data_IF_604000543255
#
_entry.id   IF_604000543255
#
_cell.length_a   1.000
_cell.length_b   1.000
_cell.length_c   1.000
_cell.angle_alpha   90.00
_cell.angle_beta   90.00
_cell.angle_gamma   90.00
#
_symmetry.space_group_name_H-M   'P 1'
#
loop_
_entity.id
_entity.type
_entity.pdbx_description
1 polymer ?
#
# COMPACT_ATOMS: atom_id res chain seq x y z
N UNK A 1 21.56 -10.66 10.72
CA UNK A 1 20.82 -10.29 10.25
C UNK A 1 19.38 -10.61 10.59
N UNK A 2 18.15 -9.59 11.00
CA UNK A 2 16.99 -10.26 11.85
C UNK A 2 16.39 -10.39 10.39
N UNK A 3 15.31 -11.36 10.38
CA UNK A 3 14.40 -11.65 9.40
C UNK A 3 13.11 -10.47 9.20
N UNK A 4 12.92 -9.92 8.18
CA UNK A 4 11.23 -9.02 8.24
C UNK A 4 10.22 -10.23 8.50
N UNK A 5 9.73 -10.35 9.56
CA UNK A 5 8.80 -10.63 10.14
C UNK A 5 7.12 -10.21 10.04
N UNK A 6 7.36 -9.02 10.63
CA UNK A 6 6.29 -7.56 10.72
C UNK A 6 6.45 -6.61 9.30
N UNK A 7 5.01 -6.39 9.52
CA UNK A 7 4.31 -5.56 8.02
C UNK A 7 3.64 -4.87 9.28
N UNK A 8 3.75 -3.25 9.01
CA UNK A 8 2.56 -2.32 9.12
C UNK A 8 1.88 -2.05 7.94
N UNK A 9 0.20 -1.48 8.30
CA UNK A 9 -0.27 -1.26 7.63
C UNK A 9 -1.01 0.41 7.49
N UNK A 10 -0.53 1.55 7.61
CA UNK A 10 -1.15 2.54 8.03
C UNK A 10 -2.48 2.42 7.25
N UNK A 11 -3.72 2.38 8.04
CA UNK A 11 -5.05 2.57 7.51
C UNK A 11 -5.94 3.94 8.38
N UNK A 12 -5.28 4.57 9.38
CA UNK A 12 -6.40 5.60 9.91
C UNK A 12 -6.69 6.74 8.66
N UNK A 13 -6.11 6.81 7.57
CA UNK A 13 -6.58 7.96 7.14
C UNK A 13 -7.91 8.07 6.91
N UNK A 14 -9.18 9.31 6.27
CA UNK A 14 -10.16 10.12 6.21
C UNK A 14 -10.49 9.12 4.65
N UNK A 15 -9.96 9.31 3.76
CA UNK A 15 -10.56 8.68 2.20
C UNK A 15 -11.56 9.65 1.67
N UNK A 16 -10.87 11.06 2.17
CA UNK A 16 -11.64 12.28 1.62
C UNK A 16 -11.97 12.12 -0.06
N UNK A 17 -10.57 11.91 -0.69
CA UNK A 17 -10.64 12.16 -2.00
C UNK A 17 -12.33 10.85 -2.50
N UNK A 18 -12.53 9.79 -1.68
CA UNK A 18 -13.90 9.19 -2.30
C UNK A 18 -15.15 9.36 -1.33
N UNK A 19 -15.37 10.33 -0.58
CA UNK A 19 -16.38 11.14 -0.26
C UNK A 19 -17.46 11.21 -1.40
N UNK A 20 -18.89 10.68 -1.40
CA UNK A 20 -19.28 10.31 -0.30
C UNK A 20 -19.23 8.87 0.39
N UNK A 21 -18.57 7.65 -0.60
CA UNK A 21 -18.27 6.48 -0.12
C UNK A 21 -17.92 5.99 1.17
N UNK A 22 -16.86 7.28 1.42
CA UNK A 22 -15.89 6.92 2.48
C UNK A 22 -16.67 7.84 4.13
N UNK A 23 -17.73 8.13 3.95
CA UNK A 23 -18.65 8.47 4.91
C UNK A 23 -18.46 7.72 6.25
N UNK A 24 -19.07 6.33 5.62
CA UNK A 24 -19.07 5.24 6.43
C UNK A 24 -18.28 3.79 5.97
N UNK A 25 -17.47 3.78 5.12
CA UNK A 25 -16.59 3.19 4.58
C UNK A 25 -15.63 2.99 4.71
N UNK A 26 -14.26 2.48 5.14
CA UNK A 26 -13.07 3.21 4.91
C UNK A 26 -12.64 2.83 3.73
N UNK A 27 -12.02 4.01 3.20
CA UNK A 27 -10.92 3.63 1.92
C UNK A 27 -10.41 2.13 1.61
N UNK A 28 -9.73 1.81 2.45
CA UNK A 28 -9.06 0.46 2.23
C UNK A 28 -10.09 -0.89 2.43
N UNK A 29 -11.54 -0.68 2.49
CA UNK A 29 -12.20 -1.13 2.26
C UNK A 29 -13.02 -1.60 0.68
N UNK A 30 -12.82 -0.23 0.30
CA UNK A 30 -13.36 -0.35 -1.23
C UNK A 30 -13.12 -1.56 -2.17
N UNK A 31 -14.01 -1.84 -3.07
CA UNK A 31 -13.18 -3.21 -3.41
C UNK A 31 -13.13 -3.01 -4.89
N UNK A 32 -11.49 -3.34 -5.65
CA UNK A 32 -11.03 -3.88 -6.52
C UNK A 32 -11.62 -5.33 -6.76
N UNK A 33 -12.40 -5.49 -8.45
CA UNK A 33 -13.39 -6.18 -8.47
C UNK A 33 -14.19 -6.86 -7.03
N UNK A 34 -14.09 -7.82 -6.47
CA UNK A 34 -13.92 -8.49 -5.16
C UNK A 34 -13.62 -8.90 -3.65
N UNK A 35 -12.62 -8.06 -4.10
CA UNK A 35 -11.76 -7.90 -2.62
C UNK A 35 -11.37 -6.51 -2.30
N UNK A 36 -11.64 -6.35 -1.48
CA UNK A 36 -10.86 -4.96 -0.44
C UNK A 36 -9.24 -5.01 -0.68
N UNK A 37 -9.13 -3.32 -0.84
CA UNK A 37 -7.81 -3.31 -1.00
C UNK A 37 -6.80 -3.38 -0.48
N UNK A 38 -6.90 -3.30 0.89
CA UNK A 38 -6.40 -3.83 2.16
C UNK A 38 -5.45 -5.08 2.03
N UNK A 39 -6.66 -6.36 1.57
CA UNK A 39 -6.77 -7.71 1.12
C UNK A 39 -5.32 -7.98 0.13
N UNK A 40 -5.22 -7.10 -0.92
CA UNK A 40 -4.23 -7.39 -1.69
C UNK A 40 -2.69 -7.36 -1.12
N UNK A 41 -2.75 -5.80 -0.22
CA UNK A 41 -1.62 -5.45 0.03
C UNK A 41 -1.01 -6.23 1.84
N UNK A 42 -1.98 -7.47 2.25
CA UNK A 42 -2.26 -8.07 3.09
C UNK A 42 -1.69 -9.54 2.87
N UNK A 43 -2.18 -9.75 1.39
CA UNK A 43 -1.68 -11.09 0.53
C UNK A 43 -0.68 -11.23 0.21
N UNK A 44 -0.13 -9.89 -0.40
CA UNK A 44 1.03 -9.42 -1.25
C UNK A 44 2.32 -9.80 0.43
N UNK A 45 2.23 -9.07 1.16
CA UNK A 45 2.66 -9.48 2.54
C UNK A 45 2.92 -10.88 2.95
N UNK A 46 2.18 -11.63 3.10
CA UNK A 46 2.00 -12.89 3.28
C UNK A 46 2.52 -14.08 2.39
N UNK A 47 2.57 -13.42 1.20
CA UNK A 47 3.46 -14.15 0.07
C UNK A 47 5.21 -13.95 0.33
N UNK A 48 5.51 -12.62 0.89
CA UNK A 48 6.37 -12.31 0.99
C UNK A 48 7.27 -12.97 2.26
N UNK A 49 6.42 -13.80 2.92
CA UNK A 49 6.73 -14.85 4.34
C UNK A 49 6.43 -13.70 5.90
N UNK A 50 5.96 -12.65 5.30
CA UNK A 50 5.55 -11.37 6.66
C UNK A 50 4.66 -13.43 7.86
N UNK A 51 4.99 -12.97 8.92
CA UNK A 51 4.19 -13.43 9.84
C UNK A 51 3.25 -12.91 10.57
N UNK A 52 3.52 -11.37 11.03
CA UNK A 52 2.80 -10.93 11.94
C UNK A 52 2.35 -9.39 11.13
N UNK A 53 0.70 -8.84 11.05
CA UNK A 53 0.29 -8.19 10.50
C UNK A 53 0.05 -6.85 11.23
N UNK A 54 0.48 -5.79 11.12
CA UNK A 54 0.38 -4.46 11.86
C UNK A 54 -0.66 -3.57 11.49
N UNK A 55 -1.80 -3.42 11.87
CA UNK A 55 -2.80 -2.44 11.55
C UNK A 55 -2.75 -1.22 12.41
N UNK A 56 -2.22 -0.01 11.52
CA UNK A 56 -2.53 1.41 12.73
C UNK A 56 -4.05 1.83 12.02
N UNK A 57 -4.39 1.89 12.73
CA UNK A 57 -6.48 2.15 12.63
C UNK A 57 -6.47 3.30 12.98
N UNK A 58 -7.49 4.44 12.48
CA UNK A 58 -8.13 5.30 13.14
C UNK A 58 -9.78 5.23 13.29
N UNK A 59 -10.23 6.61 13.24
CA UNK A 59 -12.13 6.44 13.71
C UNK A 59 -12.58 5.96 12.78
N UNK A 60 -13.85 5.17 13.11
CA UNK A 60 -14.66 4.27 11.62
C UNK A 60 -13.74 3.22 11.14
N UNK A 61 -12.95 2.11 11.74
CA UNK A 61 -11.91 1.72 11.08
C UNK A 61 -12.53 -0.21 11.21
N UNK A 62 -13.39 -0.07 12.22
CA UNK A 62 -13.54 -1.54 12.93
C UNK A 62 -14.06 -2.80 11.63
N UNK A 63 -14.34 -2.03 10.67
CA UNK A 63 -14.90 -3.09 9.21
C UNK A 63 -13.23 -3.75 9.07
N UNK A 64 -12.34 -3.09 9.20
CA UNK A 64 -11.11 -3.42 8.65
C UNK A 64 -10.39 -4.73 9.96
N UNK A 65 -10.80 -4.68 11.27
CA UNK A 65 -10.49 -5.78 12.02
C UNK A 65 -11.44 -6.63 11.53
N UNK A 66 -12.41 -6.97 12.01
CA UNK A 66 -13.82 -7.16 11.12
C UNK A 66 -13.68 -8.53 10.07
N UNK A 67 -12.62 -7.87 9.28
CA UNK A 67 -12.51 -8.36 7.66
C UNK A 67 -11.38 -9.50 7.87
N UNK A 68 -10.40 -9.11 9.03
CA UNK A 68 -9.14 -10.04 9.00
C UNK A 68 -9.16 -11.43 10.57
N UNK A 69 -11.16 -11.37 10.92
CA UNK A 69 -11.47 -11.72 11.91
C UNK A 69 -12.34 -12.82 11.64
N UNK A 70 -12.93 -14.10 12.65
CA UNK A 70 -13.97 -14.97 12.14
C UNK A 70 -15.76 -14.17 12.06
N UNK A 71 -16.07 -14.12 10.83
CA UNK A 71 -17.02 -14.01 11.11
C UNK A 71 -18.19 -14.94 10.95
N UNK A 72 -18.55 -15.52 12.62
CA UNK A 72 -19.00 -16.85 12.67
C UNK A 72 -20.16 -16.84 11.97
N UNK A 73 -21.39 -16.10 11.86
CA UNK A 73 -22.73 -16.31 11.32
C UNK A 73 -22.83 -16.10 9.61
N UNK A 74 -21.56 -15.74 9.21
CA UNK A 74 -20.94 -16.09 7.68
C UNK A 74 -20.95 -17.57 7.64
N UNK A 75 -20.16 -17.93 8.20
CA UNK A 75 -19.23 -19.20 8.28
C UNK A 75 -20.33 -20.27 8.15
N UNK A 76 -21.24 -20.08 9.69
CA UNK A 76 -22.31 -21.21 9.72
C UNK A 76 -22.88 -21.25 8.94
N UNK A 77 -23.68 -20.00 8.43
CA UNK A 77 -24.63 -19.67 7.01
C UNK A 77 -24.15 -20.26 5.60
N UNK A 78 -22.57 -20.33 5.57
CA UNK A 78 -22.48 -20.99 4.51
C UNK A 78 -22.30 -22.57 4.10
N UNK A 79 -21.86 -22.70 5.60
CA UNK A 79 -21.97 -24.35 5.64
C UNK A 79 -23.24 -24.94 5.39
N UNK A 80 -24.32 -24.13 6.01
CA UNK A 80 -25.41 -25.21 6.17
C UNK A 80 -25.87 -25.14 5.03
N UNK A 81 -25.28 -24.06 3.88
CA UNK A 81 -26.07 -24.15 2.57
C UNK A 81 -25.09 -24.24 1.43
N UNK A 82 -24.49 -25.57 1.96
CA UNK A 82 -23.19 -26.08 1.00
C UNK A 82 -22.72 -25.36 -0.11
N UNK A 83 -21.96 -24.11 0.68
CA UNK A 83 -21.03 -23.33 0.02
C UNK A 83 -19.85 -23.50 0.17
N UNK A 84 -19.49 -24.62 -0.25
CA UNK A 84 -18.02 -25.13 0.38
C UNK A 84 -17.04 -24.43 -0.73
N UNK A 85 -17.00 -23.91 -1.44
CA UNK A 85 -15.84 -22.95 -2.35
C UNK A 85 -15.65 -21.91 -1.67
N UNK A 86 -16.97 -21.39 -1.67
CA UNK A 86 -17.18 -19.94 -0.60
C UNK A 86 -16.33 -20.07 0.83
N UNK A 87 -16.79 -20.92 1.40
CA UNK A 87 -16.32 -21.25 2.68
C UNK A 87 -14.67 -21.66 2.61
N UNK A 88 -13.99 -22.16 2.06
CA UNK A 88 -12.57 -22.53 1.99
C UNK A 88 -12.31 -21.59 1.18
N UNK A 89 -12.68 -20.31 0.20
CA UNK A 89 -12.12 -19.28 0.24
C UNK A 89 -11.54 -18.21 1.52
N UNK A 90 -13.01 -18.29 2.19
CA UNK A 90 -12.99 -17.28 3.40
C UNK A 90 -11.79 -18.09 4.13
N UNK A 91 -11.63 -19.34 4.54
CA UNK A 91 -10.90 -19.68 5.46
C UNK A 91 -9.17 -19.79 5.24
N UNK A 92 -8.80 -19.94 3.75
CA UNK A 92 -7.56 -19.83 3.29
C UNK A 92 -7.24 -17.91 3.98
N UNK A 93 -8.31 -17.02 3.76
CA UNK A 93 -7.78 -15.64 3.73
C UNK A 93 -7.54 -15.60 5.22
N UNK A 94 -8.31 -16.38 6.42
CA UNK A 94 -8.03 -15.95 7.80
C UNK A 94 -6.83 -15.83 7.93
N UNK A 95 -6.35 -15.33 9.03
CA UNK A 95 -5.10 -15.02 9.53
C UNK A 95 -4.87 -16.49 10.82
N UNK A 96 -4.18 -16.84 11.16
CA UNK A 96 -3.96 -17.44 12.54
C UNK A 96 -4.17 -16.57 13.96
N UNK A 97 -4.37 -17.21 15.05
CA UNK A 97 -4.49 -16.86 16.16
C UNK A 97 -2.98 -16.04 16.47
N UNK A 98 -3.11 -14.46 16.81
CA UNK A 98 -1.68 -13.85 17.09
C UNK A 98 -1.44 -13.38 15.66
N UNK A 99 -1.64 -13.87 14.64
CA UNK A 99 -1.01 -13.00 14.13
C UNK A 99 -1.20 -11.59 13.36
N UNK A 100 -2.39 -11.07 13.71
CA UNK A 100 -2.76 -9.60 13.46
C UNK A 100 -2.92 -8.82 14.88
N UNK A 101 -2.30 -7.79 14.47
CA UNK A 101 -2.54 -6.44 15.92
C UNK A 101 -2.84 -5.11 15.38
N UNK A 102 -3.33 -4.58 15.95
CA UNK A 102 -4.40 -3.49 15.70
C UNK A 102 -3.92 -2.06 16.73
N UNK A 103 -3.25 -1.27 16.64
CA UNK A 103 -3.09 0.23 17.35
C UNK A 103 -4.34 0.79 16.54
N UNK A 104 -4.08 1.95 17.44
CA UNK A 104 -4.91 3.57 17.35
C UNK A 104 -3.79 4.80 17.07
N UNK A 105 -3.87 5.09 15.74
CA UNK A 105 -3.91 6.71 15.59
C UNK A 105 -4.49 7.63 15.65
N UNK A 106 -4.94 8.38 17.04
CA UNK A 106 -5.90 8.93 17.62
C UNK A 106 -6.28 10.17 16.37
N UNK A 107 -5.28 11.46 15.64
CA UNK A 107 -5.20 12.08 15.38
C UNK A 107 -4.42 11.78 14.02
N UNK A 108 -4.50 12.40 12.67
CA UNK A 108 -4.24 11.98 11.30
C UNK A 108 -3.38 12.92 11.11
N UNK A 109 -2.06 12.98 11.54
CA UNK A 109 -0.99 13.62 12.08
C UNK A 109 0.16 13.55 10.65
N UNK A 110 -0.15 12.42 9.69
CA UNK A 110 1.10 12.02 9.12
C UNK A 110 1.48 10.85 8.71
N UNK A 111 1.65 10.37 7.58
CA UNK A 111 1.67 8.92 7.43
C UNK A 111 3.58 8.80 8.43
N UNK A 112 4.38 9.50 8.71
CA UNK A 112 5.43 9.07 9.88
C UNK A 112 5.25 8.72 11.59
N UNK A 113 3.91 9.72 11.91
CA UNK A 113 3.13 9.45 12.79
C UNK A 113 2.50 8.29 13.19
N UNK A 114 2.15 7.84 11.86
CA UNK A 114 0.94 6.63 11.76
C UNK A 114 2.12 5.19 11.76
N UNK A 115 3.28 5.57 11.19
CA UNK A 115 4.22 4.73 11.45
C UNK A 115 5.00 4.53 12.95
N UNK A 116 5.08 5.42 13.65
CA UNK A 116 5.00 5.54 14.91
C UNK A 116 4.29 4.99 16.58
N UNK A 117 2.90 4.84 15.58
CA UNK A 117 2.29 4.42 16.67
C UNK A 117 2.47 2.61 16.37
N UNK A 118 2.88 2.21 15.74
CA UNK A 118 3.46 0.98 15.49
C UNK A 118 4.72 0.63 16.06
N UNK A 119 5.37 1.51 16.75
CA UNK A 119 6.98 1.14 16.97
C UNK A 119 6.76 -0.08 18.63
N UNK A 120 5.76 0.02 19.63
CA UNK A 120 5.72 -1.19 20.50
C UNK A 120 5.71 -2.42 19.96
N UNK A 121 4.85 -2.63 19.04
CA UNK A 121 4.10 -3.72 18.36
C UNK A 121 5.56 -4.53 17.51
N UNK A 122 6.37 -3.46 16.17
CA UNK A 122 7.07 -4.04 16.16
C UNK A 122 8.39 -4.24 16.85
N UNK A 123 8.71 -3.28 18.33
CA UNK A 123 10.13 -3.82 18.43
C UNK A 123 11.47 -3.28 18.06
N UNK A 124 12.24 -4.13 18.46
CA UNK A 124 13.86 -3.43 17.99
C UNK A 124 13.86 -4.62 16.95
N UNK A 125 13.48 -4.87 15.83
CA UNK A 125 13.50 -5.33 14.62
C UNK A 125 13.25 -4.86 13.08
N UNK A 126 13.45 -5.07 12.16
CA UNK A 126 13.30 -4.54 10.86
C UNK A 126 11.91 -4.86 10.64
N UNK A 127 11.38 -4.30 9.72
CA UNK A 127 9.70 -4.11 9.44
C UNK A 127 9.35 -4.11 8.18
N UNK A 128 8.27 -4.49 7.26
CA UNK A 128 7.87 -4.04 6.20
C UNK A 128 6.66 -2.89 6.41
N UNK A 129 6.43 -1.87 5.85
CA UNK A 129 5.80 -0.97 5.91
C UNK A 129 4.90 -0.95 4.21
N UNK A 130 3.85 -0.76 4.31
CA UNK A 130 3.07 -1.46 2.69
C UNK A 130 1.78 -0.19 3.28
N UNK A 131 1.73 0.57 2.22
CA UNK A 131 0.81 1.42 1.38
C UNK A 131 -0.42 0.97 0.91
N UNK A 132 -1.42 1.15 2.59
CA UNK A 132 -2.83 0.34 1.60
C UNK A 132 -3.36 0.83 0.04
N UNK A 133 -3.42 1.94 -0.08
CA UNK A 133 -4.06 2.49 -1.27
C UNK A 133 -3.00 2.31 -2.70
N UNK A 134 -1.80 1.55 -2.38
CA UNK A 134 -1.01 0.98 -3.69
C UNK A 134 -0.76 -0.13 -3.73
N UNK A 135 -1.96 -0.45 -4.81
CA UNK A 135 -1.93 -2.33 -4.90
C UNK A 135 -1.25 -2.25 -6.54
N UNK A 136 -0.23 -3.71 -6.44
CA UNK A 136 0.58 -3.91 -7.24
C UNK A 136 0.00 -5.33 -8.68
N UNK A 137 0.43 -4.85 -9.53
CA UNK A 137 0.03 -6.21 -10.26
C UNK A 137 1.52 -6.90 -11.09
N UNK A 138 1.74 -7.84 -10.49
CA UNK A 138 2.77 -8.50 -11.62
C UNK A 138 2.42 -10.38 -10.83
N UNK A 139 3.54 -11.16 -11.34
CA UNK A 139 3.50 -12.81 -11.61
C UNK A 139 3.86 -12.79 -9.74
N UNK A 140 5.22 -12.56 -9.58
CA UNK A 140 5.76 -12.57 -8.40
C UNK A 140 5.50 -10.89 -7.08
N UNK A 141 4.95 -11.35 -5.76
CA UNK A 141 5.07 -10.49 -5.05
C UNK A 141 6.52 -9.17 -5.27
N UNK A 142 5.91 -7.61 -5.07
CA UNK A 142 6.93 -6.97 -5.05
C UNK A 142 7.55 -7.05 -3.64
N UNK A 143 6.87 -7.01 -2.49
CA UNK A 143 7.64 -7.39 -1.18
C UNK A 143 8.56 -8.67 -1.09
N UNK A 144 8.15 -9.51 -1.68
CA UNK A 144 8.52 -10.88 -1.58
C UNK A 144 10.43 -10.29 -2.14
N UNK A 145 10.30 -9.93 -3.70
CA UNK A 145 11.57 -9.57 -3.82
C UNK A 145 12.19 -8.39 -3.20
N UNK A 146 11.89 -7.80 -2.35
CA UNK A 146 12.51 -6.51 -1.85
C UNK A 146 13.16 -7.16 -0.15
N UNK A 147 12.63 -8.15 -0.05
CA UNK A 147 13.08 -8.93 1.12
C UNK A 147 14.54 -10.09 0.93
N UNK A 148 14.10 -10.14 -0.43
CA UNK A 148 14.91 -11.18 -1.42
C UNK A 148 16.36 -10.07 -1.11
N UNK A 149 16.27 -9.10 -1.45
CA UNK A 149 17.21 -8.05 -1.66
C UNK A 149 17.76 -7.66 -0.21
N UNK A 150 16.82 -7.58 0.77
CA UNK A 150 17.10 -7.41 1.91
C UNK A 150 17.43 -8.55 2.73
N UNK A 151 18.24 -9.70 2.43
CA UNK A 151 18.72 -10.80 2.64
C UNK A 151 20.15 -10.86 2.50
N UNK A 152 20.30 -9.92 1.42
CA UNK A 152 21.63 -9.97 0.71
C UNK A 152 22.47 -8.65 1.38
N UNK A 153 21.63 -7.92 1.66
CA UNK A 153 21.86 -6.17 2.27
C UNK A 153 22.01 -6.25 3.70
N UNK A 154 21.17 -6.38 3.99
CA UNK A 154 20.35 -6.47 5.70
C UNK A 154 20.25 -4.79 5.98
N UNK A 155 19.81 -3.79 5.21
CA UNK A 155 19.60 -2.64 5.59
C UNK A 155 18.24 -2.08 4.68
N UNK A 156 18.21 -1.04 4.92
CA UNK A 156 16.85 0.28 4.25
C UNK A 156 16.32 -0.45 2.83
N UNK A 157 15.21 -0.67 2.56
CA UNK A 157 14.62 -1.20 1.17
C UNK A 157 13.66 -0.21 1.03
N UNK A 158 13.88 0.23 -0.54
CA UNK A 158 12.67 1.06 -0.76
C UNK A 158 12.18 0.87 -1.97
N UNK A 159 10.94 0.46 -2.26
CA UNK A 159 10.95 0.20 -3.70
C UNK A 159 9.91 1.57 -4.38
N UNK A 160 10.52 1.55 -5.87
CA UNK A 160 10.62 2.60 -7.17
C UNK A 160 10.06 1.79 -8.10
N UNK A 161 9.48 2.79 -9.09
CA UNK A 161 9.14 2.52 -10.51
C UNK A 161 9.49 3.90 -10.92
N UNK A 162 9.16 3.78 -12.25
CA UNK A 162 9.47 5.47 -13.27
C UNK A 162 8.13 5.75 -13.46
N UNK A 163 7.77 7.03 -13.36
CA UNK A 163 6.87 7.80 -13.45
C UNK A 163 7.53 8.84 -14.68
N UNK A 164 6.07 9.54 -15.07
CA UNK A 164 6.17 10.72 -16.08
C UNK A 164 7.55 11.50 -15.39
N UNK A 165 8.49 12.42 -16.01
CA UNK A 165 9.60 13.33 -15.57
C UNK A 165 8.02 14.56 -15.15
N UNK A 166 7.01 15.05 -15.77
CA UNK A 166 6.03 15.94 -15.75
C UNK A 166 5.33 15.71 -14.55
N UNK A 167 5.07 14.33 -13.46
CA UNK A 167 4.84 14.21 -12.30
C UNK A 167 5.13 13.82 -11.29
N UNK A 168 7.03 13.82 -10.91
CA UNK A 168 8.10 14.10 -10.20
C UNK A 168 7.74 14.71 -9.04
N UNK A 169 7.14 15.40 -9.17
CA UNK A 169 6.08 16.71 -7.97
C UNK A 169 5.32 16.38 -7.01
N UNK A 170 4.71 14.91 -7.52
CA UNK A 170 3.18 14.63 -6.49
C UNK A 170 3.72 13.26 -5.91
N UNK A 171 5.64 12.99 -5.91
CA UNK A 171 5.84 12.10 -5.13
C UNK A 171 7.22 12.02 -4.41
N UNK A 172 7.64 11.20 -3.79
CA UNK A 172 8.85 11.11 -2.96
C UNK A 172 9.93 10.71 -4.15
N UNK A 173 10.93 11.50 -4.84
CA UNK A 173 11.58 10.34 -5.39
C UNK A 173 13.18 10.55 -5.05
N UNK A 174 13.63 9.60 -5.57
CA UNK A 174 15.09 8.80 -5.21
C UNK A 174 15.90 8.94 -6.14
N UNK A 175 17.81 9.29 -5.65
CA UNK A 175 18.54 8.84 -6.69
C UNK A 175 18.85 7.76 -6.70
N UNK A 176 20.01 7.47 -8.03
CA UNK A 176 19.59 6.22 -8.39
C UNK A 176 21.69 6.21 -8.86
N UNK A 177 21.87 5.34 -7.75
CA UNK A 177 23.61 4.83 -7.31
C UNK A 177 23.87 3.98 -8.47
N UNK A 178 25.26 3.29 -7.91
CA UNK A 178 25.33 1.57 -8.36
C UNK A 178 24.50 0.54 -8.20
N UNK A 179 24.33 -0.24 -9.05
CA UNK A 179 23.97 -1.50 -9.00
C UNK A 179 24.56 -2.41 -7.82
N UNK A 180 23.36 -3.44 -6.75
CA UNK A 180 24.14 -3.67 -6.01
C UNK A 180 22.92 -5.14 -5.74
N UNK A 181 23.22 -5.94 -6.25
CA UNK A 181 22.64 -7.26 -5.92
C UNK A 181 21.72 -7.09 -7.04
N UNK A 182 20.30 -7.49 -6.73
CA UNK A 182 18.79 -7.27 -7.75
C UNK A 182 18.15 -5.66 -7.53
N UNK A 183 19.20 -4.39 -6.75
CA UNK A 183 18.81 -3.43 -6.84
C UNK A 183 20.18 -2.15 -6.78
N UNK A 184 19.51 -1.33 -6.08
CA UNK A 184 20.37 -0.01 -6.63
C UNK A 184 21.08 0.63 -5.10
N UNK A 185 22.16 1.13 -4.96
CA UNK A 185 21.96 2.67 -4.22
C UNK A 185 21.59 3.29 -4.02
N UNK A 186 20.75 4.03 -3.07
CA UNK A 186 20.09 5.35 -3.21
C UNK A 186 20.86 6.04 -2.97
N UNK A 187 21.32 7.19 -3.75
CA UNK A 187 22.27 8.64 -3.62
C UNK A 187 21.16 9.33 -3.13
N UNK A 188 20.51 9.78 -2.94
CA UNK A 188 19.24 10.86 -2.11
C UNK A 188 17.71 10.47 -2.46
N UNK A 189 17.05 11.61 -1.61
CA UNK A 189 15.69 11.68 -1.61
C UNK A 189 15.24 12.68 -1.44
N UNK A 190 14.09 13.07 -2.00
CA UNK A 190 13.05 14.13 -2.14
C UNK A 190 11.85 14.34 -2.18
N UNK A 191 11.23 14.30 -1.14
CA UNK A 191 10.02 14.75 -1.12
C UNK A 191 9.04 15.45 -2.08
N UNK A 192 8.21 15.02 -3.07
CA UNK A 192 7.39 16.50 -3.65
C UNK A 192 8.45 17.57 -4.50
N UNK A 193 9.47 16.75 -5.32
CA UNK A 193 10.39 18.31 -5.61
C UNK A 193 9.98 19.13 -6.82
N UNK A 194 10.62 20.30 -6.67
CA UNK A 194 9.62 21.47 -7.59
C UNK A 194 10.38 21.13 -9.07
N UNK A 195 9.30 21.31 -10.08
CA UNK A 195 9.29 20.87 -11.42
C UNK A 195 10.70 21.20 -11.55
N UNK A 196 11.49 20.31 -12.48
CA UNK A 196 12.35 20.28 -12.54
C UNK A 196 14.12 19.91 -11.78
N UNK A 197 13.56 20.28 -10.49
CA UNK A 197 14.77 19.98 -9.62
C UNK A 197 14.90 18.29 -9.06
N UNK A 198 14.38 17.41 -9.79
CA UNK A 198 14.20 16.14 -9.56
C UNK A 198 15.41 15.21 -9.62
N UNK A 199 15.91 14.34 -8.95
CA UNK A 199 17.52 13.61 -8.65
C UNK A 199 16.91 12.52 -10.15
N UNK A 200 15.98 12.00 -10.28
CA UNK A 200 15.49 11.19 -11.00
C UNK A 200 14.12 11.20 -11.85
N UNK A 201 13.73 9.95 -12.20
CA UNK A 201 11.93 10.21 -12.42
C UNK A 201 11.78 8.97 -11.79
N UNK A 202 12.47 8.21 -10.74
CA UNK A 202 12.22 7.18 -9.98
C UNK A 202 11.04 7.61 -8.58
N UNK A 203 10.18 6.81 -8.90
CA UNK A 203 9.46 7.62 -7.75
C UNK A 203 9.45 6.28 -6.32
N UNK A 204 8.75 6.76 -5.14
CA UNK A 204 8.59 6.03 -3.99
C UNK A 204 7.36 5.24 -4.43
N UNK A 205 7.57 3.78 -4.43
CA UNK A 205 5.72 3.49 -5.13
C UNK A 205 4.92 2.83 -4.21
N UNK A 206 5.44 2.86 -2.39
CA UNK A 206 4.46 2.89 -1.50
C UNK A 206 4.63 1.24 -0.90
N UNK A 207 5.84 0.73 -0.92
CA UNK A 207 6.84 -0.38 -0.41
C UNK A 207 7.95 -0.22 0.25
N UNK A 208 8.31 0.09 1.62
CA UNK A 208 9.56 -0.22 2.73
C UNK A 208 9.98 -1.66 3.32
N UNK A 209 11.33 -1.69 3.67
CA UNK A 209 11.76 -1.98 4.57
C UNK A 209 12.39 -1.25 5.60
N UNK A 210 12.42 -1.39 6.42
CA UNK A 210 12.65 -0.22 7.31
C UNK A 210 13.76 -1.10 8.59
N UNK A 211 14.57 0.01 8.73
CA UNK A 211 15.55 -0.54 10.43
C UNK A 211 14.25 0.38 11.82
N UNK A 212 14.30 -0.73 12.58
CA UNK A 212 13.91 0.18 13.74
C UNK A 212 14.43 1.31 14.32
N UNK A 213 15.58 1.57 14.27
CA UNK A 213 16.28 3.16 14.61
C UNK A 213 15.33 4.46 13.75
N UNK A 214 14.38 4.29 12.59
CA UNK A 214 13.39 5.16 12.19
C UNK A 214 12.76 5.57 13.20
N UNK A 215 12.37 4.89 14.03
CA UNK A 215 10.61 4.96 15.38
C UNK A 215 11.74 6.19 15.94
N UNK A 216 13.12 5.88 16.66
CA UNK A 216 14.06 7.48 17.32
C UNK A 216 13.80 8.88 16.48
N UNK A 217 14.00 8.54 15.42
CA UNK A 217 13.72 9.96 14.55
C UNK A 217 12.29 9.92 14.31
N UNK A 218 11.36 9.44 14.28
CA UNK A 218 9.84 9.45 14.10
C UNK A 218 9.89 10.08 15.95
N UNK A 219 10.43 9.99 16.68
CA UNK A 219 9.60 10.25 18.34
C UNK A 219 9.56 11.88 18.41
N UNK A 220 10.66 12.02 17.26
CA UNK A 220 10.80 14.13 17.65
C UNK A 220 9.52 14.73 17.07
N UNK A 221 8.42 14.11 16.30
CA UNK A 221 7.40 14.03 15.60
C UNK A 221 7.47 15.69 14.97
N UNK A 222 8.36 15.93 14.49
CA UNK A 222 8.82 17.09 13.52
C UNK A 222 8.10 16.87 12.36
N UNK A 223 7.58 18.47 12.10
CA UNK A 223 6.48 18.32 10.57
C UNK A 223 7.18 19.14 9.92
N UNK A 224 6.67 18.43 8.54
CA UNK A 224 7.38 18.57 7.20
C UNK A 224 6.51 19.13 6.03
N UNK A 225 6.58 18.56 5.29
CA UNK A 225 5.41 19.13 3.76
C UNK A 225 4.15 18.99 4.13
N UNK A 226 3.44 19.74 4.01
CA UNK A 226 2.09 19.71 4.16
C UNK A 226 1.22 20.03 5.85
N UNK A 227 2.59 20.20 6.87
CA UNK A 227 2.22 20.56 8.41
C UNK A 227 1.91 19.42 8.75
N UNK A 228 2.25 18.15 8.47
CA UNK A 228 2.13 16.56 8.62
C UNK A 228 3.69 16.18 8.94
N UNK A 229 4.19 14.78 9.74
CA UNK A 229 4.85 13.80 9.93
C UNK A 229 5.17 13.35 8.85
N UNK A 230 6.25 13.73 8.31
CA UNK A 230 6.39 12.77 6.85
C UNK A 230 7.71 11.56 6.85
N UNK A 231 7.05 10.84 6.52
CA UNK A 231 8.15 9.58 6.49
C UNK A 231 9.22 9.76 5.70
N UNK A 232 9.49 10.56 4.65
CA UNK A 232 10.46 10.99 3.98
C UNK A 232 11.67 11.77 4.63
N UNK A 233 10.88 12.37 5.46
CA UNK A 233 11.86 13.71 6.28
C UNK A 233 12.51 12.40 7.44
N UNK A 234 12.18 11.65 7.90
CA UNK A 234 12.26 10.93 8.80
C UNK A 234 13.70 9.63 8.36
N UNK A 235 13.30 9.57 7.31
CA UNK A 235 14.06 8.22 6.04
C UNK A 235 15.44 8.94 5.89
N UNK A 236 15.34 10.43 5.09
CA UNK A 236 16.43 11.23 4.69
C UNK A 236 17.42 11.98 6.35
N UNK A 237 17.22 12.08 7.27
CA UNK A 237 17.92 11.72 8.57
C UNK A 237 18.57 10.18 8.63
N UNK A 238 17.52 9.11 9.00
CA UNK A 238 18.11 7.81 8.92
C UNK A 238 19.23 7.31 7.59
N UNK A 239 19.30 8.03 6.36
CA UNK A 239 20.10 7.80 5.35
C UNK A 239 21.54 7.96 5.11
N UNK A 240 21.71 9.61 6.29
CA UNK A 240 23.00 10.01 6.92
C UNK A 240 23.85 8.64 7.90
N UNK A 241 22.91 8.30 8.76
CA UNK A 241 23.28 6.91 9.06
C UNK A 241 23.56 5.21 9.02
N UNK A 242 22.78 5.53 7.88
CA UNK A 242 22.39 3.90 7.28
C UNK A 242 22.24 4.03 5.62
N UNK A 243 22.79 2.94 5.46
CA UNK A 243 22.61 3.02 3.54
C UNK A 243 20.79 2.89 3.48
N UNK A 244 20.59 2.89 1.95
CA UNK A 244 19.21 2.85 1.23
C UNK A 244 19.41 1.84 0.41
N UNK A 245 19.03 1.07 -0.07
CA UNK A 245 18.69 0.56 -1.75
C UNK A 245 17.19 0.68 -1.85
N UNK A 246 17.32 1.01 -3.43
CA UNK A 246 16.03 0.64 -4.61
C UNK A 246 15.79 0.09 -4.86
N UNK A 247 14.86 -0.88 -4.67
CA UNK A 247 14.08 -1.83 -5.62
C UNK A 247 13.49 -1.67 -6.92
N UNK A 248 13.93 -1.75 -7.85
CA UNK A 248 12.92 -1.08 -9.11
C UNK A 248 12.26 -2.28 -9.46
N UNK A 249 10.61 -1.82 -9.49
CA UNK A 249 9.76 -2.70 -9.26
C UNK A 249 9.47 -3.05 -10.90
N UNK A 250 9.65 -3.78 -11.74
CA UNK A 250 8.91 -4.29 -12.77
C UNK A 250 7.58 -4.27 -13.67
N UNK A 251 6.64 -4.44 -12.30
CA UNK A 251 5.35 -4.43 -12.62
C UNK A 251 4.59 -3.25 -12.62
N UNK A 252 3.09 -3.32 -12.67
CA UNK A 252 2.57 -2.21 -12.61
C UNK A 252 2.17 -2.59 -11.41
N UNK A 253 2.07 -0.59 -10.82
CA UNK A 253 1.18 -0.46 -9.75
C UNK A 253 0.26 0.54 -9.84
N UNK A 254 -0.90 0.31 -9.24
CA UNK A 254 -2.40 1.63 -9.32
C UNK A 254 -2.82 1.69 -7.90
N UNK A 255 -2.67 3.56 -7.97
CA UNK A 255 -3.19 4.21 -6.84
C UNK A 255 -4.81 4.40 -6.87
N UNK A 256 -4.94 3.61 -5.90
CA UNK A 256 -6.56 3.09 -5.38
C UNK A 256 -6.66 4.54 -4.48
N UNK A 257 -5.99 5.45 -4.51
CA UNK A 257 -6.02 6.80 -3.69
C UNK A 257 -6.59 7.62 -4.63
N UNK A 258 -6.35 7.67 -5.56
CA UNK A 258 -8.01 8.31 -6.64
C UNK A 258 -8.62 7.87 -7.08
N UNK A 259 -9.90 8.73 -6.98
CA UNK A 259 -10.74 7.64 -8.01
C UNK A 259 -10.64 7.26 -9.34
N UNK A 260 -9.72 7.98 -10.09
CA UNK A 260 -9.11 7.71 -11.43
C UNK A 260 -8.67 6.11 -11.30
N UNK A 261 -7.70 6.09 -10.55
CA UNK A 261 -6.80 5.04 -10.00
C UNK A 261 -7.21 3.90 -10.02
N UNK A 262 -8.43 4.32 -9.34
CA UNK A 262 -9.61 2.76 -8.29
C UNK A 262 -9.98 2.22 -10.02
N UNK A 263 -10.49 3.18 -10.38
CA UNK A 263 -11.44 2.79 -12.12
C UNK A 263 -10.58 2.06 -12.77
N UNK A 264 -9.01 2.60 -12.86
CA UNK A 264 -7.76 1.86 -13.69
C UNK A 264 -7.62 0.19 -12.99
N UNK A 265 -8.02 0.27 -11.60
CA UNK A 265 -7.12 -1.03 -10.52
C UNK A 265 -8.48 -1.66 -10.63
N UNK A 266 -10.00 -1.41 -11.26
CA UNK A 266 -10.42 -2.41 -11.49
C UNK A 266 -10.72 -2.90 -12.76
N UNK A 267 -10.24 -1.97 -13.35
CA UNK A 267 -10.53 -2.61 -15.22
C UNK A 267 -9.57 -3.83 -15.59
N UNK A 268 -8.22 -3.02 -14.58
CA UNK A 268 -6.80 -3.78 -14.89
C UNK A 268 -7.31 -4.96 -14.59
N UNK A 269 -7.73 -5.21 -13.07
CA UNK A 269 -7.56 -6.51 -12.13
C UNK A 269 -8.19 -7.64 -12.92
N UNK A 270 -10.04 -6.96 -13.49
CA UNK A 270 -11.27 -7.70 -14.11
C UNK A 270 -10.44 -8.12 -14.92
N UNK A 271 -9.80 -7.50 -16.08
CA UNK A 271 -9.23 -8.24 -17.19
C UNK A 271 -7.87 -9.22 -16.93
N UNK A 272 -7.14 -9.17 -15.65
CA UNK A 272 -6.25 -9.46 -15.48
C UNK A 272 -6.75 -11.06 -15.24
N UNK A 273 -8.01 -10.98 -14.48
CA UNK A 273 -8.61 -12.44 -14.38
C UNK A 273 -9.44 -13.39 -15.09
N UNK A 274 -8.67 -14.73 -15.35
CA UNK A 274 -9.06 -15.44 -16.28
C UNK A 274 -10.63 -15.72 -17.05
N UNK A 275 -11.56 -15.87 -15.67
CA UNK A 275 -12.82 -16.06 -15.65
C UNK A 275 -13.34 -15.03 -15.89
N UNK A 276 -12.75 -13.57 -15.62
CA UNK A 276 -13.63 -12.65 -16.12
C UNK A 276 -13.06 -11.95 -17.64
N UNK A 277 -11.49 -11.96 -18.22
CA UNK A 277 -10.87 -11.52 -19.43
C UNK A 277 -12.05 -11.29 -20.11
N UNK A 278 -12.68 -12.17 -21.42
CA UNK A 278 -13.17 -12.06 -22.21
C UNK A 278 -14.58 -11.17 -21.99
N UNK A 279 -15.54 -12.00 -20.70
CA UNK A 279 -16.35 -11.35 -20.75
C UNK A 279 -16.42 -9.54 -20.67
N UNK A 280 -15.47 -9.10 -19.97
CA UNK A 280 -14.88 -7.94 -19.59
C UNK A 280 -14.55 -7.07 -20.42
N UNK A 281 -13.97 -7.74 -21.26
CA UNK A 281 -13.03 -7.06 -22.37
C UNK A 281 -13.93 -6.28 -23.96
N UNK A 282 -15.00 -7.87 -24.00
CA UNK A 282 -16.18 -7.54 -24.71
C UNK A 282 -17.38 -6.49 -24.14
N UNK A 283 -17.37 -6.35 -23.09
CA UNK A 283 -18.16 -5.17 -22.63
C UNK A 283 -17.80 -3.76 -22.52
N UNK A 284 -16.31 -3.91 -22.45
CA UNK A 284 -15.48 -2.79 -22.72
C UNK A 284 -15.70 -1.82 -24.04
N UNK A 285 -15.09 -3.16 -24.75
CA UNK A 285 -15.57 -2.31 -26.32
C UNK A 285 -16.63 -2.00 -26.74
N UNK A 286 -17.99 -2.48 -26.23
CA UNK A 286 -19.15 -1.95 -26.30
C UNK A 286 -19.45 -0.73 -25.79
N UNK A 287 -19.06 -0.06 -24.51
CA UNK A 287 -19.08 0.60 -23.51
C UNK A 287 -18.26 1.82 -24.63
N UNK A 288 -17.39 1.26 -25.12
CA UNK A 288 -16.40 2.63 -25.65
C UNK A 288 -17.20 3.04 -27.02
N UNK A 289 -18.18 2.21 -27.78
CA UNK A 289 -18.72 2.26 -28.81
C UNK A 289 -19.77 3.31 -28.42
N UNK A 290 -20.42 3.07 -27.27
CA UNK A 290 -21.74 3.39 -26.87
C UNK A 290 -22.07 4.88 -25.92
N UNK A 291 -21.15 4.69 -25.45
CA UNK A 291 -21.38 5.73 -24.24
C UNK A 291 -20.26 6.91 -24.33
N UNK A 292 -21.06 7.64 -24.63
CA UNK A 292 -20.42 9.05 -25.01
C UNK A 292 -20.57 10.02 -23.76
N UNK A 293 -19.09 10.87 -23.20
CA UNK A 293 -19.45 11.98 -22.53
C UNK A 293 -20.55 12.65 -22.09
N UNK A 294 -21.26 12.72 -21.33
CA UNK A 294 -22.68 13.40 -20.47
C UNK A 294 -21.85 15.26 -20.69
N UNK A 295 -22.31 15.83 -21.16
CA UNK A 295 -22.22 17.21 -22.25
C UNK A 295 -22.93 17.59 -20.79
N UNK A 296 -22.36 18.72 -20.18
CA UNK A 296 -23.23 18.84 -18.57
C UNK A 296 -23.82 20.12 -19.48
N UNK A 297 -25.52 19.96 -19.82
CA UNK A 297 -26.22 20.98 -19.56
C UNK A 297 -25.59 22.18 -18.82
N UNK A 298 -25.05 23.13 -19.30
CA UNK A 298 -24.84 24.65 -18.50
C UNK A 298 -26.20 24.33 -18.32
N UNK A 299 -26.39 24.51 -16.88
CA UNK A 299 -27.03 24.95 -15.96
C UNK A 299 -27.80 26.71 -15.83
N UNK A 300 -28.64 26.85 -17.27
CA UNK A 300 -29.01 28.41 -16.99
C UNK A 300 -30.04 28.32 -15.31
N UNK A 301 -29.11 28.65 -14.34
CA UNK A 301 -29.71 29.62 -13.31
C UNK A 301 -29.09 30.37 -13.22
#
# INVERSE_FOLDING_TARGET
MKKVRKAVFPVAGLGTRFLPATKSIPKEMLTVVDRPVIQYVVDEAREAGIEHFIFVTGRNKAVIEDHFDVQFELYDTLAQRGKDDQLSRLQRLQPAPGQTSFTRQQVPLGLGHAVWCARDLVGNEPFALLLPDMIMQMDQSCLKQMVELYEQTGSNIVAVQECDPAETHKYGIVGRGREVHSGFEITGMVEKPKPGTSPSNLYINGRYILQPEIFDILEGQEKGAGNEIQLTDAMLKLEKEQPFYGYHYQGRTFDCGSPEGFVEANVAFALWRPDMHENVADMLERMLRDLRPMERRRAQR
#
